data_IF_671650210885
#
_entry.id   IF_671650210885
#
_cell.length_a   1.000
_cell.length_b   1.000
_cell.length_c   1.000
_cell.angle_alpha   90.00
_cell.angle_beta   90.00
_cell.angle_gamma   90.00
#
_symmetry.space_group_name_H-M   'P 1'
#
loop_
_entity.id
_entity.type
_entity.pdbx_description
1 polymer ?
#
# COMPACT_ATOMS: atom_id res chain seq x y z
N UNK A 1 16.22 -25.39 -8.15
CA UNK A 1 15.64 -25.18 -6.75
C UNK A 1 16.24 -24.36 -5.93
N UNK A 2 16.70 -23.01 -6.51
CA UNK A 2 16.73 -21.86 -6.47
C UNK A 2 15.33 -21.05 -6.38
N UNK A 3 14.68 -21.04 -7.31
CA UNK A 3 13.48 -20.53 -7.48
C UNK A 3 11.89 -20.63 -6.46
N UNK A 4 12.39 -22.00 -5.75
CA UNK A 4 11.57 -22.42 -4.72
C UNK A 4 11.46 -21.65 -3.52
N UNK A 5 12.74 -21.95 -3.77
CA UNK A 5 13.10 -20.95 -1.96
C UNK A 5 13.16 -20.30 -1.63
N UNK A 6 13.26 -18.87 -3.04
CA UNK A 6 13.08 -17.80 -3.22
C UNK A 6 11.67 -16.86 -3.19
N UNK A 7 10.82 -18.00 -3.60
CA UNK A 7 8.94 -18.14 -3.65
C UNK A 7 9.03 -18.23 -2.45
N UNK A 8 9.03 -19.04 -1.82
CA UNK A 8 8.87 -19.29 -0.10
C UNK A 8 9.30 -18.67 0.78
N UNK A 9 10.64 -17.85 0.16
CA UNK A 9 11.21 -16.64 1.37
C UNK A 9 10.44 -15.90 1.57
N UNK A 10 10.42 -15.32 0.07
CA UNK A 10 9.31 -13.68 -0.31
C UNK A 10 8.05 -14.08 0.12
N UNK A 11 7.45 -15.32 0.42
CA UNK A 11 6.21 -15.20 0.78
C UNK A 11 5.49 -15.44 2.40
N UNK A 12 6.78 -15.69 2.95
CA UNK A 12 7.02 -15.63 4.60
C UNK A 12 7.33 -14.44 4.69
N UNK A 13 7.68 -13.34 3.96
CA UNK A 13 8.13 -11.87 4.55
C UNK A 13 6.81 -11.29 3.95
N UNK A 14 6.32 -11.54 3.39
CA UNK A 14 5.07 -10.94 2.99
C UNK A 14 3.86 -11.21 4.03
N UNK A 15 3.92 -12.61 4.20
CA UNK A 15 2.99 -13.17 5.46
C UNK A 15 3.47 -12.08 6.57
N UNK A 16 4.79 -12.30 7.49
CA UNK A 16 5.16 -11.59 8.28
C UNK A 16 4.70 -10.19 8.60
N UNK A 17 5.08 -9.32 7.44
CA UNK A 17 4.74 -8.07 7.21
C UNK A 17 3.24 -7.50 7.02
N UNK A 18 2.93 -8.15 6.27
CA UNK A 18 1.08 -7.91 6.22
C UNK A 18 0.56 -8.71 7.40
N UNK A 19 0.98 -9.73 8.15
CA UNK A 19 0.54 -9.78 9.71
C UNK A 19 1.04 -8.54 10.52
N UNK A 20 1.89 -7.99 10.52
CA UNK A 20 2.94 -6.76 11.49
C UNK A 20 1.91 -5.49 10.84
N UNK A 21 1.55 -5.34 9.80
CA UNK A 21 1.02 -4.64 9.63
C UNK A 21 -0.73 -4.34 10.05
N UNK A 22 -1.31 -5.42 9.84
CA UNK A 22 -3.23 -5.37 10.27
C UNK A 22 -2.89 -5.80 12.37
N UNK A 23 -1.20 -6.20 12.44
CA UNK A 23 -1.70 -6.03 14.56
C UNK A 23 -1.47 -4.97 14.68
N UNK A 24 -0.97 -3.63 13.69
CA UNK A 24 -0.53 -2.34 13.95
C UNK A 24 -2.01 -1.55 13.23
N UNK A 25 -2.21 -2.21 13.01
CA UNK A 25 -4.02 -1.42 12.57
C UNK A 25 -5.39 -1.62 13.40
N UNK A 26 -4.81 -3.20 13.74
CA UNK A 26 -5.81 -3.15 14.97
C UNK A 26 -5.61 -2.61 16.09
N UNK A 27 -4.66 -2.63 16.88
CA UNK A 27 -4.12 -1.21 17.52
C UNK A 27 -4.21 -0.68 17.20
N UNK A 28 -4.19 0.43 16.56
CA UNK A 28 -4.51 1.88 16.31
C UNK A 28 -5.89 1.72 16.05
N UNK A 29 -7.15 1.10 15.56
CA UNK A 29 -8.53 1.05 15.49
C UNK A 29 -9.11 0.90 17.10
N UNK A 30 -8.04 -0.01 17.90
CA UNK A 30 -8.55 -0.08 18.90
C UNK A 30 -8.34 1.07 20.18
N UNK A 31 -6.77 1.83 19.96
CA UNK A 31 -6.57 3.10 20.17
C UNK A 31 -7.93 3.87 20.03
N UNK A 32 -8.06 4.01 18.30
CA UNK A 32 -9.14 5.19 18.13
C UNK A 32 -10.70 5.30 19.22
N UNK A 33 -10.48 3.81 20.22
CA UNK A 33 -12.51 4.02 20.73
C UNK A 33 -13.58 3.21 20.18
N UNK A 34 -12.82 2.98 18.68
CA UNK A 34 -13.97 2.44 18.05
C UNK A 34 -14.40 1.14 18.23
N UNK A 35 -15.55 0.90 18.81
CA UNK A 35 -16.28 -0.40 19.37
C UNK A 35 -16.78 -1.31 17.56
N UNK A 36 -15.94 -2.51 16.87
CA UNK A 36 -16.38 -2.81 16.06
C UNK A 36 -17.02 -3.96 16.40
N UNK A 37 -18.35 -3.56 15.67
CA UNK A 37 -19.30 -5.07 16.25
C UNK A 37 -18.99 -5.48 14.51
N UNK A 38 -18.31 -6.99 15.13
CA UNK A 38 -18.09 -8.21 14.25
C UNK A 38 -17.02 -8.04 13.80
N UNK A 39 -16.33 -9.05 12.72
CA UNK A 39 -15.29 -9.85 12.41
C UNK A 39 -14.87 -8.63 10.95
N UNK A 40 -13.91 -7.65 11.37
CA UNK A 40 -13.29 -7.24 10.45
C UNK A 40 -12.27 -7.45 9.51
N UNK A 41 -11.78 -6.61 8.33
CA UNK A 41 -10.72 -7.21 7.16
C UNK A 41 -9.98 -6.07 7.45
N UNK A 42 -9.05 -5.51 6.91
CA UNK A 42 -7.54 -5.04 6.10
C UNK A 42 -7.47 -5.22 5.16
N UNK A 43 -6.93 -4.46 4.63
CA UNK A 43 -6.33 -4.23 3.16
C UNK A 43 -5.84 -2.40 3.29
N UNK A 44 -4.62 -2.81 2.42
CA UNK A 44 -3.55 -1.35 2.24
C UNK A 44 -3.77 -1.79 0.40
N UNK A 45 -4.10 -0.26 -0.01
CA UNK A 45 -4.36 -0.02 -0.71
C UNK A 45 -3.25 1.86 -1.58
N UNK A 46 -2.54 1.26 -2.53
CA UNK A 46 -1.53 2.03 -3.27
C UNK A 46 -0.98 1.91 -4.77
N UNK A 47 -0.30 2.61 -5.62
CA UNK A 47 0.01 2.52 -6.89
C UNK A 47 1.51 1.84 -6.82
N UNK A 48 2.29 1.57 -5.33
CA UNK A 48 3.18 0.75 -5.31
C UNK A 48 3.25 -0.14 -3.85
N UNK A 49 4.01 -1.10 -3.98
CA UNK A 49 3.96 -2.26 -3.14
C UNK A 49 4.66 -1.23 -1.48
N UNK A 50 3.40 -1.69 -0.92
CA UNK A 50 3.95 -0.68 0.19
C UNK A 50 5.46 -0.85 1.24
N UNK A 51 5.49 -2.23 0.88
CA UNK A 51 7.06 -2.83 1.13
C UNK A 51 7.91 -1.99 0.34
N UNK A 52 7.82 -1.57 -0.67
CA UNK A 52 8.84 -1.09 -1.70
C UNK A 52 8.84 0.47 -1.44
N UNK A 53 7.89 1.22 -1.36
CA UNK A 53 8.13 2.17 -0.72
C UNK A 53 8.24 2.87 0.92
N UNK A 54 8.20 1.49 1.70
CA UNK A 54 8.13 2.23 3.01
C UNK A 54 10.18 2.14 3.38
N UNK A 55 9.93 0.61 2.63
CA UNK A 55 11.07 0.17 3.37
C UNK A 55 12.53 0.33 2.37
N UNK A 56 12.13 0.00 1.40
CA UNK A 56 13.41 -0.17 -0.22
C UNK A 56 13.57 1.13 -0.30
N UNK A 57 12.90 2.28 -0.83
CA UNK A 57 13.50 2.86 -1.59
C UNK A 57 14.46 4.09 -0.91
N UNK A 58 13.98 4.25 0.38
CA UNK A 58 14.37 5.39 1.20
C UNK A 58 16.27 4.43 1.40
N UNK A 59 16.57 3.41 1.68
CA UNK A 59 17.68 2.89 1.96
C UNK A 59 18.33 2.72 0.36
N UNK A 60 17.92 2.27 -0.51
CA UNK A 60 18.05 2.58 -1.99
C UNK A 60 18.55 3.89 -2.33
N UNK A 61 17.91 4.81 -2.42
CA UNK A 61 18.16 6.53 -2.42
C UNK A 61 19.70 6.54 -1.62
N UNK A 62 19.33 6.61 -0.52
CA UNK A 62 21.04 6.70 0.28
C UNK A 62 22.15 5.84 -0.25
N UNK A 63 21.65 4.90 -0.52
CA UNK A 63 22.77 3.51 -1.30
C UNK A 63 23.55 4.75 -2.42
N UNK A 64 22.49 5.32 -3.73
CA UNK A 64 22.91 6.14 -4.37
C UNK A 64 23.46 7.52 -4.12
N UNK A 65 23.15 7.89 -3.27
CA UNK A 65 23.82 8.92 -3.24
C UNK A 65 25.15 9.04 -2.33
N UNK A 66 25.66 8.04 -1.74
CA UNK A 66 26.84 7.05 -2.10
C UNK A 66 27.46 6.44 -2.51
N UNK A 67 27.21 6.08 -3.46
CA UNK A 67 27.66 6.39 -5.09
C UNK A 67 28.52 7.19 -5.76
N UNK A 68 26.91 8.11 -5.87
CA UNK A 68 27.28 9.48 -6.17
C UNK A 68 28.65 10.76 -5.39
N UNK A 69 28.96 10.21 -4.29
CA UNK A 69 29.87 10.75 -4.02
C UNK A 69 31.15 10.17 -3.73
N UNK A 70 30.83 8.72 -3.63
CA UNK A 70 32.25 8.11 -4.40
C UNK A 70 32.36 8.07 -6.11
N UNK A 71 31.87 7.66 -6.87
CA UNK A 71 32.50 8.39 -8.03
C UNK A 71 32.61 10.02 -8.46
N UNK A 72 31.98 11.17 -7.88
CA UNK A 72 32.63 12.30 -7.76
C UNK A 72 33.88 12.23 -7.48
N UNK A 73 34.54 11.84 -6.33
CA UNK A 73 36.41 11.70 -5.64
C UNK A 73 36.85 11.04 -6.72
N UNK A 74 36.51 9.94 -7.18
CA UNK A 74 36.98 9.20 -8.54
C UNK A 74 37.17 10.03 -9.65
N UNK A 75 36.33 11.43 -9.86
CA UNK A 75 37.10 11.89 -10.61
C UNK A 75 35.54 11.93 -11.74
N UNK A 76 34.56 10.78 -12.22
CA UNK A 76 33.71 10.34 -12.71
C UNK A 76 32.27 11.24 -12.34
N UNK A 77 32.18 12.88 -12.70
CA UNK A 77 31.09 13.65 -12.68
C UNK A 77 29.92 13.08 -13.56
N UNK A 78 30.07 12.41 -14.53
CA UNK A 78 28.82 12.47 -15.35
C UNK A 78 27.98 10.84 -14.42
N UNK A 79 29.17 9.89 -13.95
CA UNK A 79 28.44 9.07 -12.92
C UNK A 79 27.45 9.39 -11.71
N UNK A 80 28.26 10.52 -10.89
CA UNK A 80 27.70 10.89 -10.04
C UNK A 80 26.78 12.08 -10.13
N UNK A 81 26.33 12.54 -11.41
CA UNK A 81 24.84 13.39 -11.76
C UNK A 81 23.77 12.15 -12.01
N UNK A 82 24.04 11.18 -12.60
CA UNK A 82 23.24 9.86 -12.54
C UNK A 82 22.48 9.36 -11.64
N UNK A 83 23.31 8.68 -10.84
CA UNK A 83 23.03 8.28 -9.22
C UNK A 83 22.42 9.68 -8.41
N UNK A 84 22.80 10.86 -8.37
CA UNK A 84 21.71 11.71 -7.49
C UNK A 84 20.30 11.86 -8.52
N UNK A 85 20.69 11.74 -9.65
CA UNK A 85 18.69 12.19 -10.29
C UNK A 85 18.19 10.80 -9.75
N UNK A 86 18.76 9.75 -9.77
CA UNK A 86 18.46 8.04 -9.48
C UNK A 86 17.64 8.19 -8.04
N UNK A 87 18.56 9.02 -7.18
CA UNK A 87 18.43 9.24 -5.57
C UNK A 87 16.70 9.88 -5.80
N UNK A 88 16.89 10.92 -6.43
CA UNK A 88 15.69 12.17 -6.34
C UNK A 88 14.52 11.31 -6.64
N UNK A 89 14.69 10.76 -8.06
CA UNK A 89 13.71 10.28 -8.40
C UNK A 89 13.03 8.64 -7.71
N UNK A 90 13.94 8.33 -6.78
CA UNK A 90 13.27 7.05 -5.66
C UNK A 90 12.83 8.28 -4.22
N UNK A 91 13.57 9.32 -4.08
CA UNK A 91 12.95 10.11 -3.33
C UNK A 91 11.37 10.52 -3.31
N UNK A 92 11.16 11.17 -4.81
CA UNK A 92 9.97 11.78 -5.00
C UNK A 92 8.87 10.73 -4.91
N UNK A 93 9.32 9.31 -6.00
CA UNK A 93 8.56 8.15 -5.83
C UNK A 93 7.80 7.58 -4.43
N UNK A 94 8.85 8.01 -3.70
CA UNK A 94 8.49 7.31 -2.23
C UNK A 94 7.44 8.64 -1.48
N UNK A 95 7.74 9.43 -1.81
CA UNK A 95 6.74 10.84 -1.15
C UNK A 95 5.45 10.73 -1.68
N UNK A 96 5.62 10.43 -3.14
CA UNK A 96 4.18 10.16 -3.78
C UNK A 96 3.05 9.18 -3.47
N UNK A 97 4.09 7.83 -3.18
CA UNK A 97 3.71 6.69 -3.11
C UNK A 97 3.17 6.53 -1.45
N UNK A 98 3.77 7.25 -0.63
CA UNK A 98 3.26 7.23 0.59
C UNK A 98 2.19 8.31 0.86
N UNK A 99 1.95 9.44 -0.21
CA UNK A 99 0.49 10.12 0.12
C UNK A 99 -0.85 9.72 -0.36
N UNK A 100 -0.56 8.66 -1.37
CA UNK A 100 -1.23 7.84 -2.17
C UNK A 100 -1.63 6.44 -1.57
N UNK A 101 -0.73 6.04 -0.38
CA UNK A 101 -1.48 5.28 0.25
C UNK A 101 -2.80 5.56 1.23
N UNK A 102 -3.45 4.28 1.01
CA UNK A 102 -4.74 4.07 1.91
C UNK A 102 -4.71 2.99 2.56
N UNK A 103 -5.03 3.08 3.80
CA UNK A 103 -5.67 1.53 4.80
C UNK A 103 -6.86 1.77 5.11
N UNK A 104 -7.49 0.41 4.55
CA UNK A 104 -8.92 0.05 4.50
C UNK A 104 -9.06 -1.21 5.10
N UNK A 105 -10.13 -0.48 6.24
CA UNK A 105 -10.81 -1.76 7.16
C UNK A 105 -12.24 -1.42 6.51
N UNK A 106 -12.45 -2.91 6.28
CA UNK A 106 -14.21 -3.00 6.06
C UNK A 106 -15.09 -4.49 6.54
N UNK A 107 -16.29 -4.28 6.54
CA UNK A 107 -17.06 -5.25 7.44
C UNK A 107 -18.45 -5.29 6.69
N UNK A 108 -19.29 -6.19 7.77
CA UNK A 108 -20.88 -6.50 6.34
C UNK A 108 -21.32 -5.20 6.12
N UNK A 109 -21.63 -3.98 7.50
CA UNK A 109 -21.96 -2.92 7.02
C UNK A 109 -21.91 -1.62 6.46
N UNK A 110 -20.42 -1.79 5.87
CA UNK A 110 -19.68 -0.37 5.56
C UNK A 110 -17.93 -1.35 5.32
N UNK A 111 -17.41 0.24 4.46
CA UNK A 111 -15.68 0.35 4.91
C UNK A 111 -15.29 1.51 5.05
N UNK A 112 -14.26 1.82 5.70
CA UNK A 112 -13.21 3.03 6.17
C UNK A 112 -12.17 3.13 5.47
N UNK A 113 -11.99 4.01 4.85
CA UNK A 113 -10.78 4.65 4.28
C UNK A 113 -9.78 5.33 5.99
N UNK A 114 -8.88 5.25 6.09
CA UNK A 114 -8.09 5.61 6.77
C UNK A 114 -6.51 6.38 5.64
N UNK A 115 -5.51 7.42 6.09
CA UNK A 115 -4.48 7.72 5.29
C UNK A 115 -3.33 6.93 6.35
N UNK A 116 -1.52 7.34 5.70
CA UNK A 116 -0.87 6.40 6.17
C UNK A 116 -0.53 6.93 7.79
N UNK A 117 -1.43 7.69 8.57
CA UNK A 117 -0.94 8.44 9.75
C UNK A 117 -1.84 7.79 10.41
N UNK A 118 -2.91 6.83 10.10
CA UNK A 118 -4.49 6.13 10.46
C UNK A 118 -5.21 7.59 10.78
N UNK A 119 -5.32 8.59 10.24
CA UNK A 119 -6.47 9.40 10.15
C UNK A 119 -7.54 8.77 9.49
N UNK A 120 -8.42 8.74 9.96
CA UNK A 120 -9.95 8.40 8.95
C UNK A 120 -10.28 9.26 8.11
N UNK A 121 -10.53 8.96 6.54
CA UNK A 121 -10.80 9.68 5.63
C UNK A 121 -12.18 9.86 5.20
N UNK A 122 -12.52 8.91 4.96
CA UNK A 122 -14.17 8.36 5.13
C UNK A 122 -14.66 7.10 5.57
N UNK A 123 -15.54 7.13 5.91
CA UNK A 123 -16.98 5.76 6.16
C UNK A 123 -17.50 5.90 4.92
N UNK A 124 -17.92 4.60 4.19
CA UNK A 124 -18.42 4.36 2.97
C UNK A 124 -19.30 3.16 3.85
N UNK A 125 -21.19 3.44 3.84
CA UNK A 125 -21.97 2.44 4.29
C UNK A 125 -21.86 1.83 3.30
N UNK A 126 -23.15 0.53 3.30
CA UNK A 126 -23.53 -0.43 2.69
C UNK A 126 -23.96 -0.26 1.33
N UNK A 127 -24.60 0.72 0.99
CA UNK A 127 -25.40 1.33 0.11
C UNK A 127 -24.56 2.17 -0.80
N UNK A 128 -23.44 2.58 -0.23
CA UNK A 128 -22.31 3.30 -1.04
C UNK A 128 -21.45 1.95 -1.58
N UNK A 129 -21.38 0.99 -1.10
CA UNK A 129 -20.38 -0.16 -1.65
C UNK A 129 -20.50 -1.14 -2.88
N UNK A 130 -22.50 -0.88 -2.98
CA UNK A 130 -23.49 -1.49 -4.01
C UNK A 130 -23.27 -0.88 -5.32
N UNK A 131 -22.78 0.10 -4.92
CA UNK A 131 -22.57 1.29 -6.57
C UNK A 131 -20.78 0.88 -6.76
N UNK A 132 -20.54 -0.04 -5.93
CA UNK A 132 -18.78 -0.33 -6.41
C UNK A 132 -18.74 -0.47 -7.83
N UNK A 133 -17.93 0.13 -8.55
CA UNK A 133 -17.58 -0.23 -10.05
C UNK A 133 -15.88 -1.33 -10.24
N UNK A 134 -16.04 -2.24 -10.83
CA UNK A 134 -14.72 -2.68 -11.09
C UNK A 134 -14.38 -2.90 -11.73
N UNK A 135 -13.13 -2.45 -12.15
CA UNK A 135 -12.56 -2.01 -13.60
C UNK A 135 -11.14 -2.59 -13.54
N UNK A 136 -10.41 -2.83 -14.54
CA UNK A 136 -9.14 -3.63 -14.52
C UNK A 136 -8.30 -2.45 -13.41
N UNK A 137 -7.66 -2.88 -12.66
CA UNK A 137 -6.73 -2.23 -11.98
C UNK A 137 -7.25 -1.28 -11.20
N UNK A 138 -8.27 -1.12 -10.75
CA UNK A 138 -8.74 -0.35 -10.11
C UNK A 138 -10.50 -0.55 -9.90
N UNK A 139 -11.00 -0.34 -8.17
CA UNK A 139 -12.06 -0.47 -7.61
C UNK A 139 -12.54 1.08 -7.73
N UNK A 140 -13.87 1.45 -8.18
CA UNK A 140 -14.14 3.36 -7.75
C UNK A 140 -15.32 2.59 -7.12
N UNK A 141 -15.30 3.54 -5.97
CA UNK A 141 -17.06 3.58 -5.02
C UNK A 141 -17.30 5.23 -4.83
N UNK A 142 -18.45 5.58 -5.65
CA UNK A 142 -18.95 6.70 -5.79
C UNK A 142 -19.94 7.02 -4.32
N UNK A 143 -19.65 8.27 -3.62
CA UNK A 143 -20.61 8.47 -2.75
C UNK A 143 -20.22 10.15 -2.22
N UNK A 144 -20.84 10.69 -1.96
CA UNK A 144 -21.07 11.84 -1.77
C UNK A 144 -20.45 13.09 -3.00
N UNK A 145 -20.67 12.98 -4.00
CA UNK A 145 -19.92 14.03 -5.43
C UNK A 145 -18.49 13.11 -5.54
N UNK A 146 -18.05 12.19 -4.51
CA UNK A 146 -16.74 11.92 -4.78
C UNK A 146 -16.48 10.41 -5.20
N UNK A 147 -15.21 10.65 -5.82
CA UNK A 147 -14.92 9.13 -6.24
C UNK A 147 -13.98 8.44 -5.19
N UNK A 148 -14.23 7.11 -4.39
CA UNK A 148 -12.91 6.83 -3.53
C UNK A 148 -12.39 5.77 -4.30
N UNK A 149 -11.12 5.38 -4.62
CA UNK A 149 -10.15 4.44 -4.91
C UNK A 149 -9.86 3.70 -4.43
N UNK A 150 -9.76 1.99 -4.84
CA UNK A 150 -8.92 1.05 -4.35
C UNK A 150 -8.39 0.85 -5.42
N UNK A 151 -7.13 1.01 -5.22
CA UNK A 151 -5.63 0.46 -6.23
C UNK A 151 -5.74 -1.23 -6.11
N UNK A 152 -5.88 -1.73 -7.26
CA UNK A 152 -5.21 -2.95 -7.23
C UNK A 152 -4.01 -3.64 -7.63
N UNK A 153 -3.54 -4.09 -6.99
CA UNK A 153 -1.79 -3.97 -7.45
C UNK A 153 -1.55 -5.61 -7.40
N UNK A 154 -0.95 -5.79 -8.76
CA UNK A 154 -0.48 -7.36 -8.47
C UNK A 154 0.23 -8.00 -7.52
N UNK A 155 1.56 -7.28 -7.44
CA UNK A 155 2.30 -7.78 -6.47
C UNK A 155 2.31 -7.45 -4.88
N UNK A 156 0.90 -6.74 -4.70
CA UNK A 156 1.18 -6.38 -3.30
C UNK A 156 -0.07 -7.23 -2.62
N UNK A 157 -1.06 -6.48 -3.44
CA UNK A 157 -2.78 -6.50 -2.26
C UNK A 157 -3.80 -7.82 -3.40
N UNK A 158 -3.53 -7.90 -4.43
CA UNK A 158 -4.74 -8.75 -5.29
C UNK A 158 -5.53 -9.60 -4.74
N UNK A 159 -4.57 -10.38 -3.55
CA UNK A 159 -5.44 -11.59 -3.06
C UNK A 159 -6.17 -10.80 -1.99
N UNK A 160 -5.89 -9.51 -1.30
CA UNK A 160 -6.75 -9.15 -0.48
C UNK A 160 -7.51 -8.39 -0.76
N UNK A 161 -7.60 -7.97 -2.33
CA UNK A 161 -8.84 -7.32 -2.92
C UNK A 161 -9.89 -8.30 -3.51
N UNK A 162 -9.53 -9.26 -3.54
CA UNK A 162 -9.86 -10.23 -3.98
C UNK A 162 -11.21 -10.93 -3.31
N UNK A 163 -9.96 -10.88 -1.86
CA UNK A 163 -10.86 -11.26 -0.66
C UNK A 163 -12.53 -10.16 0.06
N UNK A 164 -12.16 -9.57 -0.58
CA UNK A 164 -12.99 -8.28 -0.32
C UNK A 164 -14.07 -8.04 -1.54
N UNK A 165 -13.80 -8.19 -2.31
CA UNK A 165 -14.82 -8.32 -3.55
C UNK A 165 -15.33 -10.14 -3.15
N UNK A 166 -15.35 -10.58 -3.24
CA UNK A 166 -15.91 -12.15 -2.73
C UNK A 166 -16.69 -11.64 -1.43
N UNK A 167 -16.25 -11.16 -0.68
CA UNK A 167 -16.73 -10.62 0.80
C UNK A 167 -18.37 -9.64 0.81
N UNK A 168 -18.14 -9.01 -0.34
CA UNK A 168 -19.50 -7.81 -0.72
C UNK A 168 -20.23 -8.56 -1.78
N UNK A 169 -19.70 -10.12 -2.61
CA UNK A 169 -20.64 -10.31 -3.79
C UNK A 169 -19.84 -9.76 -4.83
N UNK A 170 -18.99 -9.14 -5.14
CA UNK A 170 -18.41 -7.81 -6.29
C UNK A 170 -17.45 -9.49 -7.61
N UNK A 171 -17.37 -10.16 -6.90
CA UNK A 171 -16.46 -11.25 -7.46
C UNK A 171 -16.77 -11.89 -8.88
N UNK A 172 -17.04 -11.06 -9.95
CA UNK A 172 -17.58 -11.33 -11.14
C UNK A 172 -16.22 -11.37 -12.41
#
# INVERSE_FOLDING_TARGET
MGHIVQRLVRNAIMQAVNQAVQKKTQEEAARLGKEWRGSFHCLVSGYYSGLTVKYLMLPFAIFCILCAAGSGIAGGLTYSIWFLVIAVVCLVTRSYGMKMMRVIIYWDNGMAFYDKDGNELVQLPRTAIEQMAVKRGKITIPWEGKEYKIIRNPFDNEKEVKKMLTFYGKDR
#
